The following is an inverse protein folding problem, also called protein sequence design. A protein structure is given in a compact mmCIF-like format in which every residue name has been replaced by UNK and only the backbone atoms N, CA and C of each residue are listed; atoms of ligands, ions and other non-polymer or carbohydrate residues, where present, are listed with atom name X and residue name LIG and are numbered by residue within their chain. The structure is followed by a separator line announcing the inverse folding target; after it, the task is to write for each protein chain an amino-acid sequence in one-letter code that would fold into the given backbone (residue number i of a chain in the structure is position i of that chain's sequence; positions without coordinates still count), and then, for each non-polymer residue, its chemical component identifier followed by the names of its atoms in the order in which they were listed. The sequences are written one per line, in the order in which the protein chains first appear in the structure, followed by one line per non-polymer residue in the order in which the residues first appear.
data_IF_615277786068
#
_entry.id   IF_615277786068
#
_cell.length_a   1.000
_cell.length_b   1.000
_cell.length_c   1.000
_cell.angle_alpha   90.00
_cell.angle_beta   90.00
_cell.angle_gamma   90.00
#
_symmetry.space_group_name_H-M   'P 1'
#
loop_
_entity.id
_entity.type
_entity.pdbx_description
1 polymer ?
#
# COMPACT_ATOMS: atom_id res chain seq x y z
N UNK A 1 -7.50 -13.82 29.20
CA UNK A 1 -6.94 -12.01 28.85
C UNK A 1 -5.86 -12.21 28.24
N UNK A 2 -5.68 -11.88 26.90
CA UNK A 2 -4.96 -12.41 25.98
C UNK A 2 -3.88 -10.77 26.02
N UNK A 3 -2.80 -11.11 27.02
CA UNK A 3 -1.62 -9.63 26.54
C UNK A 3 -1.10 -10.11 25.82
N UNK A 4 -1.25 -8.31 25.53
CA UNK A 4 0.03 -7.65 24.09
C UNK A 4 1.23 -8.54 24.07
N UNK A 5 2.10 -9.08 25.25
CA UNK A 5 3.18 -9.47 25.30
C UNK A 5 3.22 -11.34 25.20
N UNK A 6 1.89 -11.65 24.86
CA UNK A 6 2.05 -13.36 24.99
C UNK A 6 1.95 -13.60 23.24
N UNK A 7 2.12 -12.89 22.30
CA UNK A 7 2.41 -13.59 20.94
C UNK A 7 3.63 -12.27 19.98
N UNK A 8 4.41 -12.84 19.23
CA UNK A 8 5.70 -12.44 19.07
C UNK A 8 4.89 -11.36 17.70
N UNK A 9 4.14 -11.93 17.24
CA UNK A 9 2.95 -11.33 16.45
C UNK A 9 2.40 -9.84 17.20
N UNK A 10 1.99 -10.03 18.41
CA UNK A 10 1.33 -8.99 18.99
C UNK A 10 2.34 -7.88 19.29
N UNK A 11 3.59 -8.79 20.00
CA UNK A 11 4.67 -7.61 20.34
C UNK A 11 4.87 -6.74 19.36
N UNK A 12 5.14 -7.01 18.08
CA UNK A 12 5.70 -6.09 17.12
C UNK A 12 4.86 -5.02 16.60
N UNK A 13 3.37 -5.58 16.66
CA UNK A 13 2.46 -4.58 16.30
C UNK A 13 1.78 -3.82 17.48
N UNK A 14 2.35 -3.50 18.62
CA UNK A 14 1.53 -2.83 19.92
C UNK A 14 2.01 -1.52 19.51
N UNK A 15 2.43 -0.70 18.26
CA UNK A 15 2.48 0.29 17.72
C UNK A 15 1.38 0.40 16.79
N UNK A 16 0.82 -0.44 16.21
CA UNK A 16 -0.63 -0.24 15.55
C UNK A 16 -1.85 -0.08 16.64
N UNK A 17 -1.58 -1.16 17.59
CA UNK A 17 -2.84 -1.15 18.47
C UNK A 17 -3.33 -0.22 19.42
N UNK A 18 -2.33 0.52 19.97
CA UNK A 18 -2.26 1.67 21.11
C UNK A 18 -1.09 2.55 21.19
N UNK A 19 -0.31 2.62 20.26
CA UNK A 19 0.91 3.55 19.55
C UNK A 19 2.05 3.51 20.53
N UNK A 20 2.14 2.26 20.77
CA UNK A 20 3.16 2.25 22.37
C UNK A 20 3.97 2.30 21.30
N UNK A 21 5.60 2.21 22.30
CA UNK A 21 7.12 2.85 21.88
C UNK A 21 7.39 1.74 20.91
N UNK A 22 8.41 2.16 19.82
CA UNK A 22 8.88 1.04 18.28
C UNK A 22 9.80 0.90 19.48
N UNK A 23 9.78 -0.22 18.77
CA UNK A 23 10.61 -1.74 19.29
C UNK A 23 11.96 -2.40 18.11
N UNK A 24 11.67 -1.75 17.06
CA UNK A 24 12.77 -2.33 15.83
C UNK A 24 11.07 -3.07 15.00
N UNK A 25 11.66 -3.24 13.84
CA UNK A 25 10.50 -4.27 12.79
C UNK A 25 10.68 -3.34 11.54
N UNK A 26 9.95 -4.13 10.68
CA UNK A 26 9.83 -3.49 9.32
C UNK A 26 9.64 -2.24 9.14
N UNK A 27 9.97 -1.48 7.84
CA UNK A 27 10.11 -0.10 7.61
C UNK A 27 8.69 0.24 7.87
N UNK A 28 7.41 -0.26 7.76
CA UNK A 28 6.10 0.21 8.01
C UNK A 28 5.57 0.66 9.74
N UNK A 29 6.40 -0.30 10.26
CA UNK A 29 6.33 0.36 11.90
C UNK A 29 7.32 1.68 12.43
N UNK A 30 8.22 1.88 11.60
CA UNK A 30 9.15 3.35 11.47
C UNK A 30 8.37 3.95 11.31
N UNK A 31 7.56 3.64 10.08
CA UNK A 31 6.56 4.82 9.41
C UNK A 31 5.10 5.65 10.38
N UNK A 32 4.90 4.68 11.37
CA UNK A 32 4.12 4.93 12.64
C UNK A 32 5.25 6.00 13.63
N UNK A 33 6.19 5.35 14.19
CA UNK A 33 6.98 6.40 15.01
C UNK A 33 7.20 7.53 14.46
N UNK A 34 7.87 7.33 13.14
CA UNK A 34 8.53 8.77 12.41
C UNK A 34 6.75 9.82 12.10
N UNK A 35 5.87 9.64 11.94
CA UNK A 35 4.48 10.03 11.77
C UNK A 35 4.49 10.83 13.55
N UNK A 36 4.41 10.39 14.37
CA UNK A 36 3.78 10.85 15.58
C UNK A 36 5.19 11.57 16.22
N UNK A 37 6.62 11.06 15.88
CA UNK A 37 7.47 12.22 16.20
C UNK A 37 7.40 13.17 15.29
N UNK A 38 6.92 13.67 14.32
CA UNK A 38 6.57 14.69 13.53
C UNK A 38 5.33 15.81 13.95
N UNK A 39 4.87 14.68 14.87
CA UNK A 39 3.47 15.52 15.37
C UNK A 39 3.73 16.18 16.69
N UNK A 40 4.50 14.85 17.57
CA UNK A 40 5.44 15.96 18.75
C UNK A 40 6.02 17.03 18.95
N UNK A 41 7.52 16.72 17.80
CA UNK A 41 8.28 17.98 17.70
C UNK A 41 8.13 19.02 16.48
N UNK A 42 6.67 18.66 16.37
CA UNK A 42 6.45 19.95 15.28
C UNK A 42 7.12 20.26 14.06
N UNK A 43 8.10 19.27 13.67
CA UNK A 43 9.33 19.12 12.46
C UNK A 43 8.48 19.02 11.38
N UNK A 44 9.21 20.11 10.47
CA UNK A 44 9.11 20.06 9.16
C UNK A 44 9.36 19.66 7.93
N UNK A 45 9.45 18.34 7.45
CA UNK A 45 10.45 17.32 6.99
C UNK A 45 9.61 17.51 5.60
N UNK A 46 10.83 17.86 4.47
CA UNK A 46 10.35 18.02 3.14
C UNK A 46 10.04 16.85 1.74
N UNK A 47 10.25 15.46 3.02
CA UNK A 47 9.82 13.76 2.48
C UNK A 47 9.48 13.48 3.46
N UNK A 48 8.51 11.85 3.10
CA UNK A 48 7.75 10.98 3.47
C UNK A 48 7.98 9.52 2.79
N UNK A 49 7.97 8.86 4.16
CA UNK A 49 7.98 7.54 4.04
C UNK A 49 6.91 6.71 3.13
N UNK A 50 7.75 6.52 1.65
CA UNK A 50 6.86 5.87 0.67
C UNK A 50 5.40 4.59 0.80
N UNK A 51 5.63 3.85 2.06
CA UNK A 51 5.18 2.32 2.75
C UNK A 51 3.74 3.36 2.97
N UNK A 52 3.07 2.30 1.90
CA UNK A 52 1.32 2.76 2.94
C UNK A 52 0.38 1.40 2.82
N UNK A 53 0.39 0.83 3.88
CA UNK A 53 -0.63 -0.57 4.34
C UNK A 53 -2.54 0.24 4.53
N UNK A 54 -2.74 -0.57 3.76
CA UNK A 54 -4.78 -0.56 3.94
C UNK A 54 -5.07 -0.87 4.89
N UNK A 55 -6.33 -0.15 5.48
CA UNK A 55 -7.49 -0.43 6.03
C UNK A 55 -7.37 -1.71 6.73
N UNK A 56 -7.60 -3.02 5.76
CA UNK A 56 -7.67 -4.54 5.92
C UNK A 56 -6.34 -5.17 6.45
N UNK A 57 -5.37 -4.07 7.07
CA UNK A 57 -3.89 -4.61 7.67
C UNK A 57 -4.10 -4.33 8.86
N UNK A 58 -4.75 -3.52 9.28
CA UNK A 58 -5.16 -3.15 11.02
C UNK A 58 -6.40 -4.48 11.62
N UNK A 59 -7.11 -4.66 10.30
CA UNK A 59 -8.47 -5.26 10.22
C UNK A 59 -7.95 -6.95 10.74
N UNK A 60 -7.07 -7.13 9.41
CA UNK A 60 -6.55 -8.76 9.88
C UNK A 60 -5.37 -8.82 10.77
N UNK A 61 -4.92 -7.84 11.39
CA UNK A 61 -3.87 -8.39 12.41
C UNK A 61 -4.45 -8.25 13.80
N UNK A 62 -5.91 -7.38 13.91
CA UNK A 62 -6.79 -7.76 15.23
C UNK A 62 -7.63 -8.99 15.11
N UNK A 63 -8.02 -9.17 14.03
CA UNK A 63 -8.70 -10.50 13.33
C UNK A 63 -7.35 -11.81 13.68
N UNK A 64 -6.00 -11.88 13.25
CA UNK A 64 -5.43 -12.73 13.65
C UNK A 64 -4.78 -12.85 15.01
N UNK A 65 -4.73 -11.70 15.88
CA UNK A 65 -4.37 -12.00 16.99
C UNK A 65 -5.91 -12.12 18.23
N UNK A 66 -6.92 -11.89 17.60
CA UNK A 66 -8.22 -12.06 18.76
C UNK A 66 -8.37 -10.60 19.36
N UNK A 67 -7.89 -9.93 19.19
CA UNK A 67 -7.58 -8.55 20.12
C UNK A 67 -8.58 -7.50 19.92
N UNK A 68 -9.92 -8.11 19.60
CA UNK A 68 -11.30 -7.41 19.12
C UNK A 68 -11.27 -6.15 19.99
N UNK A 69 -10.74 -6.06 21.36
CA UNK A 69 -11.04 -4.64 22.14
C UNK A 69 -10.19 -3.20 21.15
N UNK A 70 -9.46 -3.77 20.16
CA UNK A 70 -8.33 -2.49 19.70
C UNK A 70 -9.29 -2.30 18.38
N UNK A 71 -10.59 -3.24 17.96
CA UNK A 71 -10.87 -2.91 16.71
C UNK A 71 -11.32 -1.38 16.78
N UNK A 72 -11.67 -0.74 16.29
CA UNK A 72 -12.04 0.54 16.17
C UNK A 72 -12.04 1.44 15.09
N UNK A 73 -12.87 2.46 14.27
CA UNK A 73 -12.76 3.14 13.36
C UNK A 73 -12.07 4.14 13.27
N UNK A 74 -12.08 5.05 14.28
CA UNK A 74 -11.99 6.39 15.33
C UNK A 74 -10.82 6.48 16.47
N UNK A 75 -9.72 6.80 16.18
CA UNK A 75 -8.67 6.65 17.36
C UNK A 75 -9.34 6.95 19.01
N UNK A 76 -10.32 8.07 18.93
CA UNK A 76 -11.05 8.62 19.41
C UNK A 76 -11.62 7.47 20.64
N UNK A 77 -12.51 6.04 19.94
CA UNK A 77 -13.41 5.20 20.45
C UNK A 77 -12.73 4.31 20.96
N UNK A 78 -11.40 4.15 20.78
CA UNK A 78 -10.39 3.45 21.69
C UNK A 78 -10.48 3.50 23.11
N UNK A 79 -11.31 2.29 24.25
CA UNK A 79 -11.28 2.30 26.01
C UNK A 79 -10.32 3.00 26.05
N UNK A 80 -10.34 3.79 27.01
CA UNK A 80 -9.24 5.12 28.05
C UNK A 80 -8.00 4.13 28.06
N UNK A 81 -8.55 2.55 29.16
CA UNK A 81 -7.70 1.75 29.88
C UNK A 81 -6.55 1.02 29.03
N UNK A 82 -6.99 1.45 27.75
CA UNK A 82 -6.09 0.72 26.37
C UNK A 82 -5.24 1.75 25.65
N UNK A 83 -5.13 3.00 26.03
CA UNK A 83 -4.65 3.87 25.43
C UNK A 83 -3.24 3.92 26.50
N UNK A 84 -2.22 3.80 25.72
CA UNK A 84 -0.81 4.47 26.00
C UNK A 84 -1.12 5.82 26.45
N UNK A 85 -0.25 6.60 26.91
CA UNK A 85 0.55 8.07 27.30
C UNK A 85 0.29 8.55 25.55
N UNK A 86 1.30 8.16 24.76
CA UNK A 86 1.14 8.55 22.77
C UNK A 86 0.07 8.37 22.22
N UNK A 87 -0.90 7.13 22.49
CA UNK A 87 -2.54 7.17 22.03
C UNK A 87 -3.06 8.03 22.55
N UNK A 88 -2.64 9.02 24.07
CA UNK A 88 -4.13 10.20 24.88
C UNK A 88 -3.68 10.82 24.03
N UNK A 89 -1.95 11.61 23.82
CA UNK A 89 -1.50 12.34 23.17
C UNK A 89 -2.17 12.91 22.11
N UNK A 90 -2.16 11.52 20.79
CA UNK A 90 -2.88 11.46 19.85
C UNK A 90 -4.61 12.06 19.82
N UNK A 91 -5.19 11.24 20.88
CA UNK A 91 -6.50 11.51 21.15
C UNK A 91 -6.70 12.94 21.93
N UNK A 92 -6.20 13.76 22.11
CA UNK A 92 -6.39 15.28 22.74
C UNK A 92 -6.23 16.21 21.22
N UNK A 93 -5.23 15.78 20.36
CA UNK A 93 -5.20 16.62 19.45
C UNK A 93 -5.95 16.06 18.29
N UNK A 94 -6.73 15.06 18.21
CA UNK A 94 -8.12 14.82 17.53
C UNK A 94 -8.80 15.17 17.93
N UNK A 95 -9.76 15.32 19.27
CA UNK A 95 -10.56 16.22 19.52
C UNK A 95 -10.64 17.58 19.85
N UNK A 96 -9.04 18.36 19.66
CA UNK A 96 -9.12 19.67 19.30
C UNK A 96 -8.76 20.12 17.57
N UNK A 97 -9.18 18.82 17.07
CA UNK A 97 -8.42 19.30 15.50
C UNK A 97 -9.12 20.28 14.68
N UNK A 98 -10.09 20.68 14.85
CA UNK A 98 -10.62 22.19 13.69
C UNK A 98 -9.95 23.22 14.42
N UNK A 99 -9.60 23.52 15.74
CA UNK A 99 -8.43 24.30 16.23
C UNK A 99 -6.92 24.35 15.82
N UNK A 100 -6.78 23.23 15.33
CA UNK A 100 -5.54 23.37 15.09
C UNK A 100 -5.03 24.25 13.35
N UNK A 101 -3.89 24.60 13.67
CA UNK A 101 -2.80 24.93 12.30
C UNK A 101 -2.79 23.97 11.69
N UNK A 102 -3.07 24.46 10.23
CA UNK A 102 -2.95 23.71 9.14
C UNK A 102 -2.15 22.28 8.99
N UNK A 103 -0.86 23.23 9.32
CA UNK A 103 0.57 22.47 9.55
C UNK A 103 -0.04 21.24 10.38
N UNK A 104 -0.19 21.60 11.62
CA UNK A 104 -0.45 20.40 12.92
C UNK A 104 -1.31 19.90 11.99
N UNK A 105 -2.67 19.94 11.74
CA UNK A 105 -4.06 19.11 11.01
C UNK A 105 -3.43 18.54 9.98
N UNK A 106 -1.77 18.45 9.23
CA UNK A 106 -1.35 17.93 8.35
C UNK A 106 -1.05 16.34 9.07
N UNK A 107 -0.14 16.59 10.51
CA UNK A 107 0.74 15.89 10.91
C UNK A 107 -0.22 14.88 11.39
N UNK A 108 -1.07 15.12 11.91
CA UNK A 108 -2.40 14.67 12.68
C UNK A 108 -3.01 13.33 12.11
N UNK A 109 -3.28 14.08 10.50
CA UNK A 109 -3.88 13.50 9.70
C UNK A 109 -2.89 12.08 8.58
N UNK A 110 -1.80 12.71 8.69
CA UNK A 110 -0.56 11.53 8.49
C UNK A 110 -0.04 10.22 9.67
N UNK A 111 -0.13 11.18 10.93
CA UNK A 111 -0.20 9.87 11.78
C UNK A 111 -1.56 8.76 11.64
N UNK A 112 -2.58 9.34 11.45
CA UNK A 112 -3.90 8.59 10.91
C UNK A 112 -3.67 7.46 9.89
N UNK A 113 -3.26 8.16 8.67
CA UNK A 113 -2.65 7.28 7.63
C UNK A 113 -1.78 6.53 7.84
N UNK A 114 -0.46 6.61 8.78
CA UNK A 114 0.37 5.51 8.96
C UNK A 114 -0.05 4.47 9.79
N UNK A 115 -1.23 4.58 10.64
CA UNK A 115 -1.93 4.15 11.52
C UNK A 115 -3.25 2.93 10.81
N UNK A 116 -3.44 3.22 9.49
CA UNK A 116 -4.15 2.71 8.62
C UNK A 116 -5.49 3.17 8.66
N UNK A 117 -6.20 4.96 9.59
CA UNK A 117 -7.30 5.09 9.86
C UNK A 117 -8.04 5.82 8.83
N UNK A 118 -8.36 5.16 7.58
CA UNK A 118 -8.38 5.73 6.33
C UNK A 118 -9.98 6.15 6.37
N UNK A 119 -10.62 5.68 6.75
CA UNK A 119 -11.76 6.33 6.90
C UNK A 119 -12.42 7.26 7.39
N UNK A 120 -11.27 7.33 9.02
CA UNK A 120 -11.40 8.47 9.85
C UNK A 120 -10.79 9.83 9.06
N UNK A 121 -10.08 9.34 8.47
CA UNK A 121 -9.47 10.88 7.63
C UNK A 121 -10.52 11.84 7.07
N UNK A 122 -11.71 10.56 6.14
CA UNK A 122 -12.56 11.42 4.99
C UNK A 122 -13.01 12.22 6.01
N UNK A 123 -13.81 12.11 7.48
CA UNK A 123 -14.63 12.32 8.53
C UNK A 123 -13.82 13.55 8.45
N UNK A 124 -12.39 13.90 8.94
CA UNK A 124 -11.74 14.86 9.73
C UNK A 124 -11.60 16.28 8.29
N UNK A 125 -10.81 15.22 7.43
CA UNK A 125 -10.69 16.27 5.93
C UNK A 125 -11.89 16.35 5.11
N UNK A 126 -12.76 17.46 5.00
CA UNK A 126 -13.27 17.66 3.62
C UNK A 126 -12.75 17.62 2.44
N UNK A 127 -14.01 17.56 1.79
CA UNK A 127 -13.74 17.66 0.35
C UNK A 127 -13.13 19.32 -0.26
N UNK A 128 -11.69 19.69 -0.56
CA UNK A 128 -11.78 20.94 -0.69
C UNK A 128 -11.80 21.40 -2.38
N UNK A 129 -11.81 22.45 -2.29
CA UNK A 129 -12.04 23.29 -3.62
C UNK A 129 -10.86 23.63 -3.94
N UNK A 130 -11.00 23.92 -5.55
CA UNK A 130 -9.99 23.88 -6.06
C UNK A 130 -9.00 25.07 -5.69
N UNK A 131 -9.15 26.29 -5.16
CA UNK A 131 -9.36 27.57 -4.85
C UNK A 131 -8.67 27.49 -3.33
N UNK A 132 -9.06 26.81 -2.76
CA UNK A 132 -8.48 26.35 -1.00
C UNK A 132 -7.16 25.23 -1.49
N UNK A 133 -7.33 24.15 -2.22
CA UNK A 133 -6.11 23.89 -2.67
C UNK A 133 -4.90 24.93 -3.46
N UNK A 134 -5.07 25.67 -4.14
CA UNK A 134 -4.31 27.00 -4.54
C UNK A 134 -3.86 27.85 -3.35
N UNK A 135 -4.63 28.00 -2.65
CA UNK A 135 -4.42 28.85 -1.72
C UNK A 135 -3.44 28.38 -0.56
N UNK A 136 -3.07 27.35 -0.28
CA UNK A 136 -1.95 26.85 0.86
C UNK A 136 -1.08 25.35 0.56
N UNK A 137 0.02 25.44 1.04
CA UNK A 137 0.67 23.96 0.92
C UNK A 137 -0.06 22.66 1.66
N UNK A 138 -0.08 23.37 3.04
CA UNK A 138 -0.48 22.38 3.82
C UNK A 138 -2.17 21.61 3.54
N UNK A 139 -3.25 22.82 2.59
CA UNK A 139 -4.13 22.49 2.50
C UNK A 139 -4.57 21.77 0.95
N UNK A 140 -3.14 21.66 0.43
CA UNK A 140 -3.10 21.07 -0.97
C UNK A 140 -2.16 19.15 -0.12
N UNK A 141 -1.72 19.18 0.82
CA UNK A 141 -1.21 18.18 1.60
C UNK A 141 -2.18 17.35 2.29
N UNK A 142 -3.23 17.51 3.23
CA UNK A 142 -4.58 17.61 3.46
C UNK A 142 -5.44 16.81 2.45
N UNK A 143 -5.48 17.65 1.10
CA UNK A 143 -6.63 17.02 -0.04
C UNK A 143 -5.95 16.17 -0.56
N UNK A 144 -4.27 15.69 -0.53
CA UNK A 144 -3.63 14.70 -1.41
C UNK A 144 -3.78 13.22 -0.13
N UNK A 145 -3.72 13.74 1.22
CA UNK A 145 -4.28 12.46 1.76
C UNK A 145 -5.57 11.98 2.17
N UNK A 146 -6.26 13.02 1.85
CA UNK A 146 -7.59 12.34 2.04
C UNK A 146 -7.88 11.73 0.60
N UNK A 147 -7.37 11.91 -0.76
CA UNK A 147 -7.94 11.27 -1.79
C UNK A 147 -6.98 10.37 -2.23
N UNK A 148 -5.85 9.91 -1.30
CA UNK A 148 -5.29 8.94 -1.52
C UNK A 148 -5.53 7.67 -0.49
N UNK A 149 -6.37 8.46 0.61
CA UNK A 149 -6.88 7.59 1.49
C UNK A 149 -8.18 7.07 1.29
N UNK A 150 -9.25 7.83 0.09
CA UNK A 150 -10.48 7.61 -0.68
C UNK A 150 -9.97 6.12 -1.77
N UNK A 151 -8.54 6.37 -2.21
CA UNK A 151 -8.35 5.67 -3.79
C UNK A 151 -8.01 4.38 -2.46
N UNK A 152 -7.30 4.21 -1.39
CA UNK A 152 -6.46 3.52 -1.16
C UNK A 152 -8.45 2.30 -0.41
N UNK A 153 -9.32 3.05 0.43
CA UNK A 153 -10.52 2.63 0.80
C UNK A 153 -11.04 1.45 -0.50
N UNK A 154 -10.81 2.24 -1.34
CA UNK A 154 -11.91 1.39 -3.05
C UNK A 154 -10.79 0.43 -3.36
N UNK A 155 -9.82 0.32 -3.59
CA UNK A 155 -8.74 -0.27 -4.39
C UNK A 155 -8.15 -1.72 -3.36
N UNK A 156 -8.19 -1.36 -1.94
CA UNK A 156 -8.18 -2.44 -1.42
C UNK A 156 -9.39 -3.69 -0.75
N UNK A 157 -10.72 -2.85 -1.29
CA UNK A 157 -12.21 -3.77 -1.48
C UNK A 157 -12.50 -4.60 -2.65
N UNK A 158 -11.39 -3.86 -3.67
CA UNK A 158 -11.61 -3.79 -5.21
C UNK A 158 -13.11 -3.59 -5.32
N UNK A 159 -13.28 -2.47 -5.17
CA UNK A 159 -14.51 -1.38 -5.70
C UNK A 159 -14.00 -0.53 -6.74
N UNK A 160 -14.55 0.33 -7.62
CA UNK A 160 -14.96 1.10 -8.44
C UNK A 160 -14.07 2.46 -7.83
N UNK A 161 -12.99 3.54 -8.27
CA UNK A 161 -12.47 4.61 -7.77
C UNK A 161 -12.76 5.58 -8.84
N UNK A 162 -12.09 6.83 -8.61
CA UNK A 162 -12.05 8.08 -9.22
C UNK A 162 -10.70 8.43 -9.16
N UNK A 163 -10.30 9.06 -9.93
CA UNK A 163 -9.04 9.54 -9.68
C UNK A 163 -9.14 11.21 -9.96
N UNK A 164 -10.30 12.16 -10.23
CA UNK A 164 -10.73 13.40 -10.05
C UNK A 164 -9.95 14.25 -8.99
N UNK A 165 -9.94 13.63 -7.77
CA UNK A 165 -9.46 14.59 -6.62
C UNK A 165 -7.78 14.92 -6.60
N UNK A 166 -7.44 13.44 -7.12
CA UNK A 166 -6.16 13.73 -7.64
C UNK A 166 -5.54 14.43 -8.74
N UNK A 167 -6.63 14.54 -9.94
CA UNK A 167 -6.38 15.67 -10.78
C UNK A 167 -6.61 16.97 -10.51
N UNK A 168 -7.26 17.24 -9.60
CA UNK A 168 -7.37 18.69 -9.11
C UNK A 168 -6.55 19.16 -8.21
N UNK A 169 -5.99 17.87 -7.50
CA UNK A 169 -4.77 18.64 -6.62
C UNK A 169 -3.55 18.80 -7.85
N UNK A 170 -3.25 17.91 -8.58
CA UNK A 170 -2.16 18.04 -9.11
C UNK A 170 -2.54 19.36 -10.12
N UNK A 171 -3.50 19.80 -10.61
CA UNK A 171 -3.56 21.08 -11.55
C UNK A 171 -3.75 22.46 -10.63
N UNK A 172 -4.18 22.22 -9.50
CA UNK A 172 -4.11 23.13 -8.68
C UNK A 172 -3.63 23.63 -7.15
N UNK A 173 -3.47 22.50 -6.75
CA UNK A 173 -1.78 22.66 -5.84
C UNK A 173 -0.68 23.66 -6.19
N UNK A 174 0.11 24.54 -5.15
CA UNK A 174 1.18 25.62 -5.38
C UNK A 174 2.25 25.24 -6.26
N UNK A 175 2.65 25.40 -7.14
CA UNK A 175 3.88 25.32 -8.25
C UNK A 175 4.66 25.10 -7.25
N UNK A 176 5.78 23.30 -7.42
CA UNK A 176 6.88 23.76 -6.79
C UNK A 176 6.31 22.64 -5.26
N UNK A 177 5.01 22.94 -5.41
CA UNK A 177 4.62 21.55 -4.10
C UNK A 177 4.90 20.20 -4.36
N UNK A 178 5.42 19.37 -3.88
CA UNK A 178 5.25 17.80 -3.64
C UNK A 178 4.50 16.87 -4.16
N UNK A 179 3.46 17.71 -3.83
CA UNK A 179 2.02 16.54 -4.04
C UNK A 179 1.65 16.71 -5.47
N UNK A 180 1.92 17.79 -5.82
CA UNK A 180 1.89 18.37 -7.77
C UNK A 180 2.25 16.48 -8.70
N UNK A 181 3.32 16.26 -8.06
CA UNK A 181 4.11 15.22 -8.62
C UNK A 181 3.48 14.21 -7.98
N UNK A 182 3.50 13.83 -6.82
CA UNK A 182 2.55 12.96 -6.29
C UNK A 182 1.57 12.37 -6.74
N UNK A 183 0.59 13.46 -6.72
CA UNK A 183 -0.90 13.15 -7.82
C UNK A 183 -0.77 12.88 -9.48
N UNK A 184 0.34 13.37 -9.65
CA UNK A 184 0.46 13.34 -11.09
C UNK A 184 0.98 11.94 -11.65
N UNK A 185 1.72 11.78 -10.72
CA UNK A 185 2.84 9.87 -10.78
C UNK A 185 1.73 9.08 -10.36
N UNK A 186 0.41 9.38 -9.33
CA UNK A 186 -0.43 8.20 -8.95
C UNK A 186 -1.56 8.45 -10.29
N UNK A 187 -1.79 9.28 -10.56
CA UNK A 187 -2.50 9.18 -11.77
C UNK A 187 -1.61 8.03 -13.08
N UNK A 188 -0.98 9.24 -13.18
CA UNK A 188 -0.25 7.70 -14.73
C UNK A 188 -0.09 6.57 -14.35
N UNK A 189 0.22 6.20 -12.99
CA UNK A 189 0.79 4.45 -12.34
C UNK A 189 -0.54 4.14 -12.88
N UNK A 190 -1.56 4.73 -11.65
CA UNK A 190 -3.63 3.67 -12.28
C UNK A 190 -3.76 3.97 -14.13
N UNK A 191 -3.52 5.11 -14.42
CA UNK A 191 -3.81 4.48 -15.90
C UNK A 191 -3.17 3.91 -17.09
N UNK A 192 -1.37 3.51 -16.44
CA UNK A 192 -0.80 2.54 -17.09
C UNK A 192 -1.23 1.37 -16.83
N UNK A 193 -1.09 0.69 -15.33
CA UNK A 193 -1.59 -0.16 -14.92
C UNK A 193 -2.82 -1.12 -14.70
N UNK A 194 -3.94 -0.05 -14.37
CA UNK A 194 -5.20 -0.58 -13.87
C UNK A 194 -5.69 -0.45 -15.17
N UNK A 195 -5.84 0.64 -15.79
CA UNK A 195 -6.74 0.99 -17.59
C UNK A 195 -6.27 0.92 -18.69
N UNK A 196 -5.24 0.45 -18.60
CA UNK A 196 -3.84 0.53 -19.60
C UNK A 196 -4.10 2.02 -20.73
N UNK A 197 -4.52 2.67 -20.26
CA UNK A 197 -4.95 3.84 -20.89
C UNK A 197 -3.19 4.43 -21.43
N UNK A 198 -2.73 4.31 -22.10
CA UNK A 198 -1.40 4.78 -23.15
C UNK A 198 -0.87 6.02 -23.27
N UNK A 199 -1.93 6.86 -23.80
CA UNK A 199 -2.44 8.28 -24.33
C UNK A 199 -2.20 9.26 -22.68
N UNK A 200 -2.73 9.11 -21.70
CA UNK A 200 -3.34 9.17 -20.57
C UNK A 200 -2.22 9.38 -19.90
N UNK A 201 -1.14 8.21 -19.62
CA UNK A 201 -0.30 7.93 -18.91
C UNK A 201 1.05 8.18 -19.51
N UNK A 202 1.62 8.93 -20.86
CA UNK A 202 2.45 10.14 -21.40
C UNK A 202 2.19 11.21 -21.21
N UNK A 203 0.51 11.71 -21.16
CA UNK A 203 0.29 12.54 -21.17
C UNK A 203 0.61 13.43 -19.39
N UNK A 204 0.27 12.37 -18.71
CA UNK A 204 0.58 12.67 -17.36
C UNK A 204 1.84 12.74 -17.00
N UNK A 205 2.47 11.53 -17.51
CA UNK A 205 4.64 11.51 -17.32
C UNK A 205 4.89 12.79 -18.08
N UNK A 206 4.47 13.33 -19.06
CA UNK A 206 5.25 14.95 -19.47
C UNK A 206 4.99 15.98 -17.98
N UNK A 207 3.54 15.45 -17.72
CA UNK A 207 3.07 16.54 -16.55
C UNK A 207 3.88 16.62 -15.56
N UNK A 208 4.28 15.13 -14.78
CA UNK A 208 5.58 15.12 -13.67
C UNK A 208 6.76 15.30 -13.94
N UNK A 209 7.18 15.44 -15.18
CA UNK A 209 8.45 15.94 -15.38
C UNK A 209 8.57 17.35 -15.47
N UNK A 210 7.64 18.11 -15.92
CA UNK A 210 7.58 19.77 -15.72
C UNK A 210 7.36 19.81 -14.58
N UNK A 211 7.24 19.62 -13.40
CA UNK A 211 6.92 19.74 -11.95
C UNK A 211 7.89 19.13 -11.38
N UNK A 212 8.39 18.24 -11.97
CA UNK A 212 9.94 17.95 -11.25
C UNK A 212 10.93 19.17 -11.65
N UNK A 213 11.11 19.61 -12.99
CA UNK A 213 11.86 20.43 -13.18
C UNK A 213 11.81 22.42 -12.61
N UNK A 214 10.09 21.92 -11.84
CA UNK A 214 9.73 23.43 -11.71
C UNK A 214 10.12 23.41 -9.79
N UNK A 215 9.97 21.49 -9.18
CA UNK A 215 10.16 21.51 -8.22
C UNK A 215 12.11 21.30 -7.68
N UNK A 216 12.65 21.16 -8.48
CA UNK A 216 13.99 20.46 -8.33
C UNK A 216 14.77 21.30 -7.86
N UNK A 217 14.65 22.61 -7.96
CA UNK A 217 15.62 23.48 -8.04
C UNK A 217 15.30 24.22 -5.95
N UNK A 218 13.89 23.73 -5.66
CA UNK A 218 14.25 24.35 -4.14
C UNK A 218 14.08 22.59 -3.08
N UNK A 219 14.87 21.76 -3.53
CA UNK A 219 15.25 20.41 -2.84
C UNK A 219 16.67 20.63 -2.81
N UNK A 220 17.03 20.03 -1.70
CA UNK A 220 18.51 19.54 -1.40
C UNK A 220 18.90 18.53 -2.34
N UNK A 221 19.85 17.46 -2.28
CA UNK A 221 20.55 16.87 -3.45
C UNK A 221 19.81 14.87 -2.95
N UNK A 222 19.37 15.50 -1.46
CA UNK A 222 18.59 13.72 -0.73
C UNK A 222 17.52 14.49 -1.57
N UNK A 223 16.77 15.37 -1.06
CA UNK A 223 15.04 15.07 -2.20
C UNK A 223 15.14 15.06 -3.56
N UNK A 224 16.11 15.63 -4.39
CA UNK A 224 15.84 15.43 -5.41
C UNK A 224 16.20 14.36 -6.02
N UNK A 225 17.31 13.60 -5.46
CA UNK A 225 17.54 12.17 -5.68
C UNK A 225 16.23 11.34 -5.19
N UNK A 226 15.71 11.40 -4.25
CA UNK A 226 14.43 10.27 -3.96
C UNK A 226 13.08 10.91 -5.08
N UNK A 227 13.35 12.17 -5.15
CA UNK A 227 12.19 12.10 -6.36
C UNK A 227 12.28 11.73 -7.45
N UNK A 228 13.62 11.42 -7.79
CA UNK A 228 14.18 11.10 -9.46
C UNK A 228 13.73 9.64 -9.16
N UNK A 229 14.32 8.68 -8.03
CA UNK A 229 14.40 7.95 -7.77
C UNK A 229 12.79 7.08 -8.10
N UNK A 230 11.79 7.56 -7.31
CA UNK A 230 10.15 7.42 -7.09
C UNK A 230 9.42 7.86 -8.91
N UNK A 231 9.96 9.27 -9.60
CA UNK A 231 9.24 9.18 -11.08
C UNK A 231 10.14 8.30 -11.72
N UNK A 232 11.30 7.56 -11.79
CA UNK A 232 11.36 6.52 -12.83
C UNK A 232 10.83 5.07 -12.38
N UNK A 233 10.79 5.13 -11.10
CA UNK A 233 9.77 3.50 -10.56
C UNK A 233 8.56 4.07 -11.13
N UNK A 234 7.76 4.91 -10.98
CA UNK A 234 6.38 5.18 -11.21
C UNK A 234 6.28 5.30 -12.72
N UNK A 235 7.32 6.18 -13.57
CA UNK A 235 6.86 6.55 -14.98
C UNK A 235 7.61 5.27 -15.89
N UNK A 236 8.17 4.13 -15.50
CA UNK A 236 8.58 3.40 -16.43
C UNK A 236 7.51 2.37 -16.93
N UNK A 237 5.96 2.59 -15.96
CA UNK A 237 4.85 1.34 -16.35
C UNK A 237 4.39 2.33 -18.04
N UNK A 238 5.04 3.29 -18.70
CA UNK A 238 4.72 3.71 -19.67
C UNK A 238 5.52 2.90 -20.74
N UNK A 239 6.86 2.76 -21.25
CA UNK A 239 7.41 2.03 -22.00
C UNK A 239 7.29 0.08 -21.33
N UNK A 240 6.51 0.18 -19.92
CA UNK A 240 6.32 -1.21 -20.20
C UNK A 240 5.03 -1.79 -20.78
N UNK A 241 4.04 -0.54 -21.02
CA UNK A 241 2.44 -0.62 -21.72
C UNK A 241 3.09 -0.96 -23.21
N UNK A 242 4.16 0.08 -23.80
CA UNK A 242 4.49 0.38 -24.88
C UNK A 242 5.69 -1.20 -25.14
N UNK A 243 5.55 -2.04 -24.31
CA UNK A 243 6.49 -3.63 -24.33
C UNK A 243 8.36 -2.85 -24.94
N UNK A 244 8.26 -2.23 -24.50
CA UNK A 244 9.75 -1.62 -24.68
C UNK A 244 11.05 -1.81 -24.02
N UNK A 245 11.42 -3.14 -23.87
CA UNK A 245 12.62 -3.43 -23.00
C UNK A 245 13.35 -2.76 -22.77
N UNK A 246 13.94 -2.17 -23.83
CA UNK A 246 15.05 -1.57 -23.51
C UNK A 246 15.03 -0.29 -22.56
N UNK A 247 13.77 0.93 -23.10
CA UNK A 247 13.80 1.58 -22.23
C UNK A 247 12.86 1.43 -20.95
N UNK A 248 12.43 -0.32 -20.62
CA UNK A 248 12.21 -0.40 -19.00
C UNK A 248 13.57 -0.49 -18.72
N UNK A 249 14.17 -1.20 -19.29
CA UNK A 249 15.14 -1.75 -18.39
C UNK A 249 16.40 -0.33 -17.94
N UNK A 250 16.68 0.64 -19.25
CA UNK A 250 16.97 1.94 -19.01
C UNK A 250 16.33 2.69 -17.67
N UNK A 251 15.00 2.72 -17.74
CA UNK A 251 14.51 3.86 -16.62
C UNK A 251 14.43 2.97 -15.35
N UNK A 252 14.97 1.67 -15.35
CA UNK A 252 15.08 0.98 -13.93
C UNK A 252 16.21 1.21 -13.40
N UNK A 253 17.47 1.25 -14.32
CA UNK A 253 18.81 1.49 -13.81
C UNK A 253 19.09 2.71 -13.33
N UNK A 254 18.19 3.87 -13.85
CA UNK A 254 17.96 5.28 -13.53
C UNK A 254 17.45 5.26 -11.93
N UNK A 255 16.72 4.76 -12.03
CA UNK A 255 15.36 4.30 -11.27
C UNK A 255 16.48 4.11 -9.60
N UNK A 256 17.41 2.63 -9.96
CA UNK A 256 18.33 1.97 -8.88
C UNK A 256 19.68 3.09 -8.09
N UNK A 257 20.13 3.89 -9.83
CA UNK A 257 21.30 4.93 -9.60
C UNK A 257 20.53 5.45 -8.58
N UNK A 258 19.46 6.12 -8.45
CA UNK A 258 19.26 7.72 -7.69
C UNK A 258 19.14 7.10 -6.17
N UNK A 259 18.95 6.07 -6.23
CA UNK A 259 18.40 5.46 -5.08
C UNK A 259 19.13 4.88 -4.14
N UNK A 260 20.50 4.02 -4.84
CA UNK A 260 21.78 3.66 -4.38
C UNK A 260 22.75 4.95 -4.11
N UNK A 261 22.41 6.63 -4.30
CA UNK A 261 23.23 7.91 -4.55
C UNK A 261 22.40 8.38 -3.30
N UNK A 262 21.32 7.79 -2.72
CA UNK A 262 20.73 8.31 -1.71
C UNK A 262 21.51 8.37 -0.37
N UNK A 263 22.47 9.39 -0.33
CA UNK A 263 23.35 9.65 1.29
C UNK A 263 22.60 10.33 2.41
N UNK A 264 21.91 9.32 3.13
CA UNK A 264 21.49 10.14 4.73
C UNK A 264 22.31 10.68 5.51
N UNK A 265 22.07 11.75 5.92
CA UNK A 265 22.86 12.44 6.73
C UNK A 265 22.49 12.85 8.34
N UNK A 266 20.82 12.15 8.36
CA UNK A 266 20.22 12.01 9.44
C UNK A 266 19.68 10.74 9.29
N UNK A 267 19.39 10.57 10.76
CA UNK A 267 18.62 9.19 11.03
C UNK A 267 17.40 9.26 9.74
N UNK A 268 16.25 10.08 10.15
CA UNK A 268 14.97 10.08 8.57
C UNK A 268 15.48 9.58 7.59
N UNK A 269 16.90 10.58 7.07
CA UNK A 269 17.38 10.41 6.08
C UNK A 269 17.54 8.87 5.47
N UNK A 270 18.61 8.24 6.64
CA UNK A 270 19.22 7.18 6.43
C UNK A 270 17.48 5.97 6.11
N UNK A 271 16.99 6.40 6.73
CA UNK A 271 15.87 5.57 7.08
C UNK A 271 14.98 5.71 5.54
N UNK A 272 15.05 6.40 5.14
CA UNK A 272 13.76 7.10 4.03
C UNK A 272 14.83 6.46 2.69
N UNK A 273 16.37 6.29 2.76
CA UNK A 273 17.31 5.86 1.94
C UNK A 273 17.00 4.14 1.96
N UNK A 274 17.24 3.79 3.21
CA UNK A 274 16.48 2.16 3.46
C UNK A 274 15.57 1.86 2.86
N UNK A 275 14.45 2.34 2.85
CA UNK A 275 13.28 1.98 2.41
C UNK A 275 12.86 2.46 0.98
N UNK A 276 13.47 3.09 0.30
CA UNK A 276 13.33 3.33 -1.23
C UNK A 276 14.38 2.15 -2.07
N UNK A 277 15.70 1.69 -1.39
CA UNK A 277 16.22 1.03 -1.44
C UNK A 277 15.46 -0.21 -1.85
N UNK A 278 14.90 -0.66 -0.89
CA UNK A 278 13.76 -2.01 -0.53
C UNK A 278 12.73 -1.89 -1.65
N UNK A 279 12.06 -0.99 -1.90
CA UNK A 279 11.50 -0.70 -2.57
C UNK A 279 11.79 -0.77 -3.84
N UNK A 280 12.66 -0.51 -4.31
CA UNK A 280 13.29 -0.74 -5.77
C UNK A 280 13.58 -1.86 -5.55
N UNK A 281 13.83 -2.65 -5.04
CA UNK A 281 14.61 -4.03 -5.24
C UNK A 281 13.43 -5.23 -5.24
N UNK A 282 12.16 -4.80 -4.47
CA UNK A 282 11.13 -5.42 -5.29
C UNK A 282 10.64 -5.44 -6.52
N UNK A 283 10.58 -3.70 -7.04
CA UNK A 283 10.56 -3.52 -8.12
C UNK A 283 11.07 -4.13 -9.59
N UNK A 284 12.51 -4.11 -9.27
CA UNK A 284 13.84 -4.61 -9.69
C UNK A 284 13.69 -6.32 -10.26
N UNK A 285 13.09 -6.65 -9.05
CA UNK A 285 12.06 -8.39 -8.90
C UNK A 285 11.07 -8.55 -9.71
N UNK A 286 10.09 -7.48 -9.62
CA UNK A 286 9.05 -7.74 -10.84
C UNK A 286 9.99 -7.65 -12.11
N UNK A 287 10.50 -6.63 -12.51
CA UNK A 287 11.39 -6.57 -13.48
C UNK A 287 11.86 -7.42 -14.43
N UNK A 288 12.54 -8.24 -13.29
CA UNK A 288 13.26 -9.93 -13.89
C UNK A 288 12.37 -10.55 -14.21
N UNK A 289 11.10 -11.07 -13.10
CA UNK A 289 10.36 -11.99 -13.58
C UNK A 289 9.41 -11.43 -15.22
N UNK A 290 9.44 -10.19 -15.12
CA UNK A 290 8.86 -9.64 -16.98
C UNK A 290 9.57 -10.24 -17.86
N UNK A 291 11.11 -9.71 -17.57
CA UNK A 291 12.05 -10.26 -18.60
C UNK A 291 12.14 -11.67 -18.78
N UNK A 292 11.42 -12.47 -17.87
CA UNK A 292 11.73 -13.81 -17.37
C UNK A 292 12.87 -14.18 -17.50
N UNK A 293 14.05 -13.29 -16.96
CA UNK A 293 15.39 -13.96 -16.11
C UNK A 293 14.70 -14.45 -14.79
N UNK A 294 14.50 -15.84 -14.61
CA UNK A 294 14.20 -15.96 -12.94
C UNK A 294 15.65 -16.59 -12.91
N UNK A 295 16.69 -16.61 -12.68
CA UNK A 295 17.95 -16.60 -11.83
C UNK A 295 17.97 -15.34 -11.31
N UNK A 296 17.82 -13.99 -11.95
CA UNK A 296 18.10 -12.75 -11.75
C UNK A 296 16.60 -12.24 -10.16
N UNK A 297 15.70 -13.27 -10.96
CA UNK A 297 14.63 -12.82 -10.19
C UNK A 297 14.89 -13.52 -8.82
N UNK A 298 15.35 -14.38 -8.52
CA UNK A 298 15.46 -15.75 -7.54
C UNK A 298 16.37 -14.34 -6.51
N UNK A 299 17.76 -14.22 -7.33
CA UNK A 299 18.56 -13.49 -6.40
C UNK A 299 18.35 -12.67 -6.06
N UNK A 300 17.47 -11.70 -6.59
CA UNK A 300 16.76 -9.95 -6.05
C UNK A 300 16.03 -10.85 -5.11
N UNK A 301 14.91 -11.36 -5.30
CA UNK A 301 14.01 -12.06 -3.86
C UNK A 301 14.55 -12.34 -3.24
N UNK A 302 15.69 -13.12 -2.74
CA UNK A 302 16.53 -14.00 -1.57
C UNK A 302 17.51 -12.25 -1.35
N UNK A 303 18.07 -11.59 -1.73
CA UNK A 303 18.51 -10.41 -0.69
C UNK A 303 17.90 -9.46 -0.66
N UNK A 304 16.64 -9.69 -1.49
CA UNK A 304 15.59 -8.57 -0.38
C UNK A 304 15.02 -9.06 0.99
N UNK A 305 14.90 -10.57 0.90
CA UNK A 305 14.48 -11.31 2.62
C UNK A 305 15.71 -10.78 3.44
N UNK A 306 16.33 -11.27 2.70
CA UNK A 306 18.10 -10.78 3.61
C UNK A 306 17.82 -9.70 4.40
N UNK A 307 17.66 -8.50 3.70
CA UNK A 307 17.80 -7.01 4.23
C UNK A 307 16.67 -7.09 5.25
N UNK A 308 15.36 -7.51 4.58
CA UNK A 308 14.79 -7.36 6.12
C UNK A 308 14.25 -8.73 6.14
N UNK A 309 14.48 -9.50 7.55
CA UNK A 309 13.90 -11.05 7.73
C UNK A 309 12.48 -11.15 8.03
N UNK A 310 12.01 -9.66 8.94
CA UNK A 310 10.75 -9.55 9.67
C UNK A 310 9.30 -9.36 8.81
N UNK A 311 9.88 -8.79 7.68
CA UNK A 311 8.88 -8.69 6.54
C UNK A 311 8.13 -9.56 6.00
N UNK A 312 6.73 -9.89 6.02
CA UNK A 312 6.42 -10.95 5.33
C UNK A 312 6.03 -11.19 3.77
N UNK A 313 6.14 -9.73 3.07
CA UNK A 313 5.72 -9.43 2.36
C UNK A 313 7.33 -9.63 1.14
N UNK A 314 8.24 -10.07 2.04
CA UNK A 314 9.67 -10.56 0.89
C UNK A 314 9.49 -11.99 0.74
N UNK A 315 9.09 -12.52 1.86
CA UNK A 315 8.72 -13.83 1.81
C UNK A 315 7.52 -14.46 0.59
N UNK A 316 6.88 -13.85 0.31
CA UNK A 316 5.70 -13.82 -0.17
C UNK A 316 6.37 -13.37 -2.01
N UNK A 317 6.78 -12.57 -1.60
CA UNK A 317 7.52 -12.12 -3.15
C UNK A 317 8.80 -13.54 -3.45
N UNK A 318 9.59 -14.13 -3.18
CA UNK A 318 10.23 -15.04 -2.99
C UNK A 318 9.81 -16.31 -3.20
N UNK A 319 8.30 -16.65 -2.07
CA UNK A 319 7.69 -17.63 -2.98
C UNK A 319 6.96 -17.71 -4.23
N UNK A 320 6.60 -16.38 -4.70
CA UNK A 320 6.42 -16.59 -6.14
C UNK A 320 7.15 -16.67 -7.10
N UNK A 321 8.35 -15.91 -7.21
CA UNK A 321 9.79 -16.28 -7.45
C UNK A 321 9.98 -17.68 -8.00
N UNK A 322 9.96 -18.48 -6.95
CA UNK A 322 10.12 -19.63 -6.54
C UNK A 322 9.33 -20.43 -7.02
N UNK A 323 7.91 -20.56 -6.75
CA UNK A 323 6.99 -21.00 -7.78
C UNK A 323 6.94 -21.20 -9.32
N UNK A 324 7.37 -19.74 -10.05
CA UNK A 324 7.47 -19.97 -11.29
C UNK A 324 8.97 -20.29 -11.66
N UNK A 325 9.71 -21.02 -10.77
CA UNK A 325 10.74 -21.71 -11.54
C UNK A 325 10.53 -23.03 -10.89
N UNK A 326 9.51 -23.19 -10.64
CA UNK A 326 9.26 -24.52 -10.27
C UNK A 326 9.68 -25.58 -9.06
N UNK A 327 10.46 -24.34 -8.40
CA UNK A 327 10.64 -24.83 -7.24
C UNK A 327 9.76 -25.13 -5.46
N UNK A 328 8.97 -26.04 -6.49
CA UNK A 328 7.46 -25.49 -4.94
C UNK A 328 7.73 -25.90 -3.59
N UNK A 329 8.45 -26.81 -3.54
CA UNK A 329 8.94 -27.20 -1.88
C UNK A 329 9.75 -26.06 -1.37
N UNK A 330 10.48 -25.11 -1.90
CA UNK A 330 11.01 -23.78 -1.59
C UNK A 330 10.00 -22.99 -1.29
N UNK A 331 9.00 -22.81 -2.23
CA UNK A 331 7.90 -21.53 -2.08
C UNK A 331 7.10 -22.00 -1.06
N UNK A 332 6.50 -23.44 -0.83
CA UNK A 332 5.85 -23.31 0.47
C UNK A 332 6.64 -23.03 1.86
N UNK A 333 8.02 -23.02 1.77
CA UNK A 333 8.70 -22.97 2.95
C UNK A 333 8.67 -21.05 2.86
N UNK A 334 8.84 -20.72 2.54
CA UNK A 334 8.51 -19.15 1.90
C UNK A 334 6.99 -18.17 2.47
N UNK A 335 6.78 -19.47 2.11
CA UNK A 335 4.75 -18.75 1.97
C UNK A 335 4.55 -19.05 3.43
N UNK A 336 5.03 -20.09 4.19
CA UNK A 336 4.83 -20.77 5.37
C UNK A 336 5.22 -19.62 6.06
N UNK A 337 7.01 -19.24 5.82
CA UNK A 337 7.21 -18.15 6.68
C UNK A 337 6.53 -16.57 6.98
N UNK A 338 5.98 -16.32 5.61
CA UNK A 338 5.21 -14.92 5.88
C UNK A 338 3.74 -15.25 6.66
N UNK A 339 3.37 -16.38 6.67
CA UNK A 339 1.70 -16.72 7.78
C UNK A 339 2.26 -16.63 8.98
N UNK A 340 3.68 -17.04 9.50
CA UNK A 340 3.89 -17.06 10.57
C UNK A 340 4.39 -15.24 11.64
N UNK A 341 4.42 -14.75 10.16
CA UNK A 341 5.14 -13.15 10.58
C UNK A 341 3.75 -12.46 10.89
N UNK A 342 2.73 -12.64 10.11
CA UNK A 342 1.45 -12.50 9.85
C UNK A 342 1.31 -10.95 8.79
N UNK A 343 -0.10 -10.30 9.47
CA UNK A 343 -0.04 -9.06 8.07
C UNK A 343 0.74 -8.52 7.88
N UNK A 344 1.15 -7.72 6.68
CA UNK A 344 0.32 -7.90 5.50
C UNK A 344 0.61 -9.24 4.81
N UNK A 345 -0.70 -9.87 4.21
CA UNK A 345 -0.44 -10.32 3.18
C UNK A 345 -0.42 -12.41 3.63
N UNK A 346 -0.91 -12.28 5.39
CA UNK A 346 -1.15 -13.82 5.58
C UNK A 346 -1.90 -14.49 4.32
N UNK A 347 -3.27 -14.17 4.50
CA UNK A 347 -4.26 -14.45 3.51
C UNK A 347 -3.54 -14.88 2.19
N UNK A 348 -3.32 -14.38 1.63
CA UNK A 348 -2.46 -14.36 0.03
C UNK A 348 -1.33 -15.78 0.48
N UNK A 349 -0.51 -15.50 1.46
CA UNK A 349 0.39 -16.64 1.91
C UNK A 349 -0.47 -17.70 2.26
N UNK A 350 -1.58 -17.78 2.75
CA UNK A 350 -2.13 -19.34 3.29
C UNK A 350 -2.36 -19.63 1.50
N UNK A 351 -3.17 -19.04 1.17
CA UNK A 351 -3.76 -19.32 -0.66
C UNK A 351 -2.46 -19.73 -1.39
N UNK A 352 -1.45 -19.23 -2.06
CA UNK A 352 -0.80 -19.81 -2.52
C UNK A 352 0.17 -20.70 -2.00
N UNK A 353 0.27 -21.14 -0.84
CA UNK A 353 0.89 -22.12 -0.54
C UNK A 353 -0.49 -23.47 -0.71
N UNK A 354 -1.53 -22.97 -0.62
CA UNK A 354 -2.95 -24.17 -0.69
C UNK A 354 -3.03 -24.43 -2.54
N UNK A 355 -1.96 -23.24 -3.33
CA UNK A 355 -2.10 -23.75 -4.67
C UNK A 355 -0.80 -25.03 -4.80
N UNK A 356 0.18 -24.60 -4.07
CA UNK A 356 1.20 -25.39 -4.25
C UNK A 356 0.65 -26.47 -3.52
N UNK A 357 0.22 -26.75 -2.20
CA UNK A 357 0.03 -28.43 -2.80
C UNK A 357 -1.38 -29.20 -3.30
N UNK A 358 -2.44 -28.28 -3.73
CA UNK A 358 -3.01 -28.94 -4.99
C UNK A 358 -2.01 -29.03 -6.03
N UNK A 359 -1.29 -28.84 -6.59
CA UNK A 359 -0.48 -29.12 -7.66
C UNK A 359 0.23 -29.89 -7.28
N UNK A 360 0.08 -30.32 -6.33
CA UNK A 360 1.28 -31.72 -5.57
C UNK A 360 0.27 -33.05 -5.72
N UNK A 361 -0.91 -32.40 -5.39
CA UNK A 361 -2.35 -33.41 -5.33
C UNK A 361 -2.09 -33.49 -4.03
N UNK A 362 -1.75 -33.09 -3.25
CA UNK A 362 -2.01 -32.98 -1.65
C UNK A 362 -3.16 -32.35 -1.42
N UNK A 363 -4.36 -32.56 -1.62
CA UNK A 363 -5.28 -32.12 -1.33
C UNK A 363 -5.98 -31.59 -0.35
N UNK A 364 -5.90 -32.88 0.97
CA UNK A 364 -6.23 -32.22 2.03
C UNK A 364 -5.25 -30.87 2.87
N UNK A 365 -3.93 -31.48 2.73
CA UNK A 365 -3.31 -29.38 3.07
C UNK A 365 -3.92 -28.56 2.53
N UNK A 366 -4.08 -28.43 1.02
CA UNK A 366 -4.50 -27.42 -0.08
C UNK A 366 -6.00 -27.52 0.78
N UNK A 367 -6.48 -27.83 1.17
CA UNK A 367 -8.08 -27.65 1.88
C UNK A 367 -7.51 -26.58 3.01
N UNK A 368 -6.86 -27.26 4.15
CA UNK A 368 -7.14 -26.84 5.43
C UNK A 368 -6.48 -25.31 4.70
N UNK A 369 -5.35 -24.80 4.12
CA UNK A 369 -4.42 -23.88 3.66
C UNK A 369 -5.53 -22.97 2.98
N UNK A 370 -6.84 -23.41 2.12
CA UNK A 370 -7.70 -22.74 2.00
C UNK A 370 -8.75 -22.07 2.87
N UNK A 371 -9.31 -22.76 3.97
CA UNK A 371 -10.08 -22.26 5.19
C UNK A 371 -9.05 -21.52 5.75
N UNK A 372 -7.49 -21.04 6.31
CA UNK A 372 -6.91 -20.59 6.34
C UNK A 372 -6.46 -19.34 6.30
N UNK A 373 -6.76 -19.21 4.90
CA UNK A 373 -7.03 -17.75 4.07
C UNK A 373 -7.99 -17.51 3.88
N UNK A 374 -9.39 -17.81 4.36
CA UNK A 374 -10.11 -17.59 4.31
C UNK A 374 -10.85 -17.08 5.73
N UNK A 375 -9.96 -17.82 6.74
CA UNK A 375 -10.23 -17.18 8.21
C UNK A 375 -9.68 -15.71 8.30
N UNK A 376 -8.32 -15.80 7.85
CA UNK A 376 -7.52 -14.42 7.92
C UNK A 376 -8.48 -13.41 6.60
N UNK A 377 -9.60 -13.63 5.58
CA UNK A 377 -9.76 -12.97 4.88
C UNK A 377 -11.33 -13.33 4.31
N UNK A 378 -12.25 -13.12 5.23
CA UNK A 378 -13.69 -13.84 4.63
C UNK A 378 -14.23 -13.41 3.63
N UNK A 379 -13.88 -12.36 3.18
CA UNK A 379 -14.46 -11.82 1.46
C UNK A 379 -13.57 -12.18 0.63
N UNK A 380 -12.06 -13.07 0.53
CA UNK A 380 -11.56 -13.52 -0.56
C UNK A 380 -12.01 -14.53 -1.34
N UNK A 381 -12.70 -14.38 -2.74
CA UNK A 381 -13.31 -14.95 -3.45
C UNK A 381 -12.43 -16.02 -4.01
N UNK A 382 -11.21 -16.05 -4.11
CA UNK A 382 -10.55 -17.00 -4.77
C UNK A 382 -10.17 -18.17 -4.14
N UNK A 383 -9.89 -18.40 -2.49
CA UNK A 383 -9.73 -19.31 -2.31
C UNK A 383 -11.39 -20.38 -1.95
N UNK A 384 -12.85 -19.50 -1.85
CA UNK A 384 -13.71 -20.42 -2.22
C UNK A 384 -14.17 -20.87 -3.44
N UNK A 385 -13.71 -20.24 -4.61
CA UNK A 385 -13.17 -20.99 -5.75
C UNK A 385 -12.54 -22.16 -5.72
N UNK A 386 -11.32 -22.11 -5.14
CA UNK A 386 -10.46 -23.27 -4.85
C UNK A 386 -11.22 -24.67 -4.08
N UNK A 387 -11.81 -23.96 -2.92
CA UNK A 387 -12.53 -24.91 -2.19
C UNK A 387 -13.27 -25.87 -2.69
N UNK A 388 -14.61 -25.40 -3.67
CA UNK A 388 -15.54 -25.99 -4.88
C UNK A 388 -14.64 -26.85 -5.79
N UNK A 389 -13.63 -26.03 -6.48
CA UNK A 389 -13.26 -27.08 -7.32
C UNK A 389 -12.28 -28.28 -6.66
N UNK A 390 -11.62 -28.02 -5.61
CA UNK A 390 -11.08 -29.59 -5.39
C UNK A 390 -12.28 -30.34 -4.42
N UNK A 391 -13.16 -30.08 -4.01
CA UNK A 391 -14.25 -30.56 -3.48
C UNK A 391 -14.67 -31.91 -3.82
N UNK A 392 -15.35 -31.99 -5.32
CA UNK A 392 -15.38 -33.45 -6.72
C UNK A 392 -13.63 -34.40 -5.84
N UNK A 393 -12.54 -34.10 -6.01
CA UNK A 393 -11.54 -34.28 -5.86
C UNK A 393 -11.91 -35.06 -4.75
N UNK A 394 -11.92 -34.67 -3.48
CA UNK A 394 -11.76 -34.74 -2.09
C UNK A 394 -13.47 -35.90 -1.77
N UNK A 395 -14.32 -36.10 -2.87
CA UNK A 395 -15.43 -36.41 -2.76
C UNK A 395 -16.66 -35.96 -1.83
N UNK A 396 -16.01 -34.70 -1.08
CA UNK A 396 -17.28 -33.65 -0.89
C UNK A 396 -17.75 -33.35 -1.21
N UNK A 397 -19.35 -33.35 -1.31
CA UNK A 397 -20.13 -32.90 -2.17
C UNK A 397 -20.66 -31.63 -1.43
N UNK A 398 -20.62 -31.92 0.12
CA UNK A 398 -21.23 -30.83 0.96
C UNK A 398 -20.52 -29.30 0.68
N UNK A 399 -18.76 -29.98 0.43
CA UNK A 399 -18.24 -28.53 0.21
C UNK A 399 -18.64 -28.06 -0.87
N UNK A 400 -18.57 -28.76 -2.37
CA UNK A 400 -19.04 -28.27 -3.63
C UNK A 400 -20.10 -27.28 -3.37
N UNK A 401 -21.03 -28.22 -2.56
CA UNK A 401 -22.30 -26.99 -2.51
C UNK A 401 -22.44 -25.87 -1.46
N UNK A 402 -21.78 -26.19 -0.40
CA UNK A 402 -21.37 -24.84 0.44
C UNK A 402 -20.30 -23.68 -0.36
N UNK A 403 -19.70 -24.13 -1.66
CA UNK A 403 -18.80 -23.51 -1.83
C UNK A 403 -19.32 -22.39 -3.36
N UNK A 404 -20.33 -22.78 -3.70
CA UNK A 404 -21.68 -22.68 -4.88
C UNK A 404 -22.29 -21.64 -4.15
N UNK A 405 -22.73 -21.62 -2.74
CA UNK A 405 -23.92 -21.40 -1.90
C UNK A 405 -22.77 -19.44 -1.77
N UNK A 406 -21.74 -20.13 -0.88
CA UNK A 406 -20.99 -18.71 -0.25
C UNK A 406 -20.28 -17.91 -1.98
N UNK A 407 -19.87 -18.00 -2.65
CA UNK A 407 -20.06 -17.59 -4.34
C UNK A 407 -20.88 -16.73 -4.04
N UNK A 408 -21.86 -17.29 -4.19
CA UNK A 408 -23.38 -16.48 -4.18
C UNK A 408 -23.33 -15.32 -3.36
N UNK A 409 -23.24 -15.15 -2.41
CA UNK A 409 -23.21 -15.09 -1.46
C UNK A 409 -21.83 -13.57 -1.27
N UNK A 410 -20.98 -13.93 -1.34
CA UNK A 410 -20.05 -12.59 -1.83
C UNK A 410 -19.81 -11.83 -2.92
N UNK A 411 -20.53 -12.73 -3.89
CA UNK A 411 -21.51 -11.93 -4.96
C UNK A 411 -22.29 -10.29 -4.56
N UNK A 412 -23.50 -11.41 -4.00
CA UNK A 412 -24.42 -10.31 -3.20
C UNK A 412 -23.58 -9.21 -2.38
N UNK A 413 -22.77 -9.54 -1.78
CA UNK A 413 -22.28 -8.70 -0.49
C UNK A 413 -20.78 -7.74 -1.47
N UNK A 414 -20.67 -7.88 -2.18
CA UNK A 414 -19.22 -6.87 -3.20
C UNK A 414 -20.44 -6.14 -3.83
N UNK A 415 -21.52 -7.19 -4.43
CA UNK A 415 -22.43 -5.88 -5.34
C UNK A 415 -23.28 -4.61 -4.14
N UNK A 416 -23.61 -5.30 -3.02
CA UNK A 416 -23.78 -3.87 -1.99
C UNK A 416 -22.86 -3.24 -1.68
N UNK A 417 -21.78 -3.51 -1.74
CA UNK A 417 -20.76 -2.60 -1.53
C UNK A 417 -20.52 -1.56 -2.50
N UNK A 418 -21.01 -2.19 -3.93
CA UNK A 418 -20.66 -1.46 -5.37
C UNK A 418 -21.58 0.02 -4.66
N UNK A 419 -22.76 -0.67 -5.00
CA UNK A 419 -23.90 -0.01 -4.53
C UNK A 419 -24.24 0.87 -3.68
N UNK A 420 -23.64 0.85 -2.34
CA UNK A 420 -23.08 1.95 -1.47
C UNK A 420 -22.16 3.08 -1.66
N UNK A 421 -20.84 2.58 -2.35
CA UNK A 421 -20.31 2.88 -2.90
C UNK A 421 -20.07 4.24 -3.90
N UNK A 422 -21.79 3.59 -4.41
CA UNK A 422 -22.14 4.26 -5.96
C UNK A 422 -22.62 5.77 -6.11
N UNK A 423 -22.14 6.70 -5.32
CA UNK A 423 -21.91 8.33 -6.02
C UNK A 423 -21.10 8.20 -6.34
N UNK A 424 -20.37 7.25 -7.35
CA UNK A 424 -19.41 7.47 -8.30
C UNK A 424 -20.16 7.95 -9.29
N UNK A 425 -18.98 9.23 -9.39
CA UNK A 425 -18.97 9.59 -10.66
C UNK A 425 -17.81 9.45 -11.54
N UNK A 426 -18.38 8.05 -12.59
CA UNK A 426 -17.09 7.37 -13.52
C UNK A 426 -16.09 8.27 -14.06
N UNK A 427 -14.77 7.67 -14.19
CA UNK A 427 -13.91 8.05 -15.03
C UNK A 427 -14.26 8.68 -16.77
N UNK A 428 -14.53 10.06 -16.32
CA UNK A 428 -14.43 11.15 -17.70
C UNK A 428 -13.27 11.67 -17.84
N UNK A 429 -12.76 10.91 -18.28
CA UNK A 429 -10.73 12.04 -19.12
C UNK A 429 -12.00 12.91 -20.42
N UNK A 430 -12.10 14.08 -19.58
CA UNK A 430 -12.09 14.94 -21.13
C UNK A 430 -10.89 15.41 -21.50
N UNK A 431 -9.81 14.44 -21.76
CA UNK A 431 -8.69 14.87 -21.92
C UNK A 431 -8.65 16.15 -23.34
N UNK A 432 -7.72 16.70 -23.57
CA UNK A 432 -8.05 18.14 -23.97
C UNK A 432 -7.77 17.33 -25.56
N UNK A 433 -8.44 17.01 -26.41
CA UNK A 433 -7.57 16.79 -27.89
C UNK A 433 -7.22 17.59 -28.27
N UNK A 434 -6.25 17.97 -28.54
CA UNK A 434 -4.83 18.80 -29.00
C UNK A 434 -5.84 19.08 -30.38
N UNK A 435 -6.10 20.19 -30.35
CA UNK A 435 -6.78 20.90 -31.65
C UNK A 435 -5.53 20.81 -32.40
N UNK A 436 -5.48 20.00 -33.59
CA UNK A 436 -4.31 19.88 -34.68
C UNK A 436 -5.29 20.79 -35.40
N UNK A 437 -4.70 21.95 -35.11
CA UNK A 437 -4.99 23.27 -36.29
C UNK A 437 -4.02 22.79 -37.32
N UNK A 438 -5.04 22.69 -38.51
CA UNK A 438 -4.59 22.23 -40.07
C UNK A 438 -3.91 23.50 -40.97
#
# INVERSE_FOLDING_TARGET
MFLLDNSPKAWFNQIYLNLDNFRGGSPHHYKVEFSYNNLVEQTSIPYNVQFNLSESFRESLIRELGLHQYQVKNPLELAPELRTERWQIFCDHLTNYPALTKSTQVKVIQLLFSLCFHQAILEYVPLMSAVEIAGNSDSATLAFLRAMSDLMLHTDRNLPYSLKDLETIAQNAPVGNIVRISAGLQILVDLAKTWKDLEGAEFWRSFVEREIKATVASLDAFGEGLIMSIFYRGAVFVPLLKKNKAQVVAEMDLCQAYAEGLKGETQNQQFVSYENQSVIMESRTKEALWLKDLDLAEERARKLVERDILDPRYRLELGEVLLKRGKVEEAVQAYRSATRLGPPGTAVAWFMMGQCYQSWGELELAYDCYLASLDCDPLAISPVKRLGQIAPLLGDENLANWSQLRLFQLQEEKAKMEADGSTFRGYVLNVPKAKVNA
#
